data_IF_007033960735
#
_entry.id   IF_007033960735
#
_cell.length_a   1.000
_cell.length_b   1.000
_cell.length_c   1.000
_cell.angle_alpha   90.00
_cell.angle_beta   90.00
_cell.angle_gamma   90.00
#
_symmetry.space_group_name_H-M   'P 1'
#
loop_
_entity.id
_entity.type
_entity.pdbx_description
1 polymer ?
#
# COMPACT_ATOMS: atom_id res chain seq x y z
N UNK A 1 0.04 30.01 5.47
CA UNK A 1 0.21 28.75 5.31
C UNK A 1 0.48 28.36 4.19
N UNK A 2 0.80 27.24 4.05
CA UNK A 2 2.17 26.66 2.96
C UNK A 2 1.58 25.21 2.10
N UNK A 3 1.97 24.90 1.42
CA UNK A 3 1.80 23.72 0.76
C UNK A 3 3.00 23.07 1.23
N UNK A 4 2.44 21.42 1.57
CA UNK A 4 3.46 20.50 2.02
C UNK A 4 3.61 19.42 0.88
N UNK A 5 4.43 19.00 0.66
CA UNK A 5 4.26 17.95 -1.21
C UNK A 5 6.02 17.01 -0.74
N UNK A 6 5.43 15.63 -0.66
CA UNK A 6 6.44 14.46 -0.39
C UNK A 6 5.86 13.55 -1.56
N UNK A 7 7.03 13.02 -2.55
CA UNK A 7 6.76 11.84 -2.84
C UNK A 7 7.81 10.69 -2.22
N UNK A 8 7.37 9.41 -2.69
CA UNK A 8 8.75 8.56 -2.35
C UNK A 8 8.59 7.38 -3.62
N UNK A 9 9.23 7.39 -4.52
CA UNK A 9 9.28 6.75 -5.51
C UNK A 9 10.10 5.46 -5.36
N UNK A 10 9.65 4.42 -5.94
CA UNK A 10 10.16 3.18 -5.36
C UNK A 10 9.68 2.27 -7.15
N UNK A 11 10.31 1.43 -6.56
CA UNK A 11 9.46 -0.28 -8.05
C UNK A 11 8.52 -0.46 -7.47
N UNK A 12 7.71 -1.40 -8.11
CA UNK A 12 6.15 -1.14 -7.89
C UNK A 12 5.51 -2.31 -6.67
N UNK A 13 5.42 -1.20 -5.76
CA UNK A 13 4.68 -1.87 -4.78
C UNK A 13 3.75 -2.86 -5.38
N UNK A 14 3.43 -4.02 -4.17
CA UNK A 14 2.52 -4.79 -5.17
C UNK A 14 0.93 -4.20 -4.50
N UNK A 15 -0.02 -4.39 -5.00
CA UNK A 15 -1.43 -4.28 -4.64
C UNK A 15 -1.89 -3.91 -3.56
N UNK A 16 -1.26 -5.05 -3.08
CA UNK A 16 -2.16 -5.87 -1.27
C UNK A 16 -0.75 -4.49 -0.15
N UNK A 17 0.06 -4.19 -0.82
CA UNK A 17 0.24 -3.24 0.25
C UNK A 17 0.47 -1.70 0.51
N UNK A 18 -0.16 -1.47 -1.05
CA UNK A 18 -0.40 0.27 -1.03
C UNK A 18 -0.95 0.74 -0.03
N UNK A 19 -2.85 -0.24 0.11
CA UNK A 19 -3.36 0.58 0.96
C UNK A 19 -2.73 0.58 2.35
N UNK A 20 -2.40 -0.28 3.60
CA UNK A 20 -1.80 -0.28 4.88
C UNK A 20 -0.46 0.95 4.59
N UNK A 21 0.33 0.68 3.65
CA UNK A 21 1.11 2.03 3.36
C UNK A 21 0.42 3.36 3.56
N UNK A 22 -0.32 3.89 2.64
CA UNK A 22 -1.14 5.11 2.62
C UNK A 22 -1.94 5.35 4.28
N UNK A 23 -2.13 4.31 4.70
CA UNK A 23 -3.33 4.43 5.73
C UNK A 23 -1.85 4.67 7.08
N UNK A 24 -0.81 4.09 6.94
CA UNK A 24 -0.09 4.10 8.03
C UNK A 24 0.87 5.42 8.09
N UNK A 25 0.89 6.21 6.28
CA UNK A 25 1.86 6.98 6.47
C UNK A 25 0.89 8.68 6.82
N UNK A 26 -0.70 8.36 6.42
CA UNK A 26 -0.91 9.59 6.86
C UNK A 26 -1.31 9.18 8.22
N UNK A 27 -1.73 8.42 9.25
CA UNK A 27 -1.75 8.58 10.52
C UNK A 27 -0.96 8.94 10.99
N UNK A 28 0.58 8.25 10.88
CA UNK A 28 2.18 8.81 11.06
C UNK A 28 2.17 10.35 11.27
N UNK A 29 1.60 11.20 9.93
CA UNK A 29 2.06 12.07 9.35
C UNK A 29 1.09 13.29 10.12
N UNK A 30 -0.02 12.78 10.07
CA UNK A 30 -1.20 13.57 11.15
C UNK A 30 -0.63 13.60 12.90
N UNK A 31 -0.37 12.56 13.27
CA UNK A 31 -0.17 11.97 14.59
C UNK A 31 1.08 13.08 15.12
N UNK A 32 1.93 13.30 14.12
CA UNK A 32 3.52 14.06 14.14
C UNK A 32 3.00 15.88 13.88
N UNK A 33 1.98 16.18 13.07
CA UNK A 33 1.81 17.33 13.17
C UNK A 33 1.15 17.73 14.38
N UNK A 34 0.20 17.10 15.29
CA UNK A 34 -0.37 17.31 16.06
C UNK A 34 0.52 17.09 17.44
N UNK A 35 1.40 16.39 17.58
CA UNK A 35 2.53 16.29 17.75
C UNK A 35 3.12 17.78 18.48
N UNK A 36 3.50 17.51 16.92
CA UNK A 36 4.31 19.33 17.17
C UNK A 36 3.69 20.33 16.87
N UNK A 37 2.51 20.68 17.35
CA UNK A 37 1.24 21.37 17.55
C UNK A 37 1.43 22.39 16.29
N UNK A 38 1.77 21.54 14.98
CA UNK A 38 1.70 22.16 13.87
C UNK A 38 0.31 22.50 12.95
N UNK A 39 -0.25 23.59 13.06
CA UNK A 39 -1.44 23.73 12.49
C UNK A 39 -1.55 23.33 11.06
N UNK A 40 -2.91 23.15 10.58
CA UNK A 40 -2.87 22.55 9.11
C UNK A 40 -4.57 22.86 9.53
N UNK A 41 -4.92 23.00 8.10
CA UNK A 41 -6.10 23.30 7.59
C UNK A 41 -6.52 21.77 6.50
N UNK A 42 -7.93 21.87 6.12
CA UNK A 42 -8.08 20.49 5.40
C UNK A 42 -7.47 19.13 6.10
N UNK A 43 -7.96 18.43 5.06
CA UNK A 43 -7.42 16.75 5.16
C UNK A 43 -5.57 16.74 4.46
N UNK A 44 -5.21 15.62 5.13
CA UNK A 44 -3.91 15.46 4.74
C UNK A 44 -4.23 14.59 3.71
N UNK A 45 -4.14 14.59 2.41
CA UNK A 45 -3.93 13.85 1.21
C UNK A 45 -3.20 12.70 1.09
N UNK A 46 -3.27 11.10 1.13
CA UNK A 46 -1.86 10.56 0.86
C UNK A 46 -2.63 9.25 -0.36
N UNK A 47 -2.04 9.58 -1.63
CA UNK A 47 -2.17 8.97 -2.90
C UNK A 47 -1.00 7.93 -3.02
N UNK A 48 -1.80 6.92 -3.92
CA UNK A 48 -0.56 5.68 -4.69
C UNK A 48 -1.02 5.72 -6.12
N UNK A 49 0.36 5.54 -6.49
CA UNK A 49 0.18 4.38 -7.91
C UNK A 49 0.87 3.21 -7.26
N UNK A 50 0.84 2.49 -8.59
CA UNK A 50 2.32 1.27 -8.30
C UNK A 50 3.94 1.56 -7.59
N UNK A 51 4.08 2.68 -8.44
CA UNK A 51 5.37 3.57 -8.03
C UNK A 51 5.45 4.35 -6.94
N UNK A 52 4.64 4.91 -6.45
CA UNK A 52 4.87 6.32 -5.76
C UNK A 52 3.46 5.80 -4.75
N UNK A 53 4.34 6.76 -3.31
CA UNK A 53 3.33 7.03 -2.30
C UNK A 53 3.66 8.76 -2.49
N UNK A 54 2.22 9.41 -2.44
CA UNK A 54 2.49 10.74 -2.18
C UNK A 54 1.50 11.09 -1.36
N UNK A 55 2.76 12.24 -0.47
CA UNK A 55 1.49 13.14 0.76
C UNK A 55 1.44 14.36 0.44
N UNK A 56 0.50 15.00 0.96
CA UNK A 56 0.34 16.53 0.50
C UNK A 56 -0.79 16.98 0.77
N UNK A 57 -0.56 18.32 1.55
CA UNK A 57 -1.09 19.61 2.45
C UNK A 57 -1.01 21.10 1.90
N UNK A 58 -2.25 21.67 1.38
CA UNK A 58 -1.97 22.74 1.05
C UNK A 58 -2.05 23.78 1.62
N UNK A 59 -2.29 23.49 3.18
CA UNK A 59 -2.18 24.32 4.12
C UNK A 59 -2.04 23.76 5.70
N UNK A 60 -0.22 24.54 5.75
CA UNK A 60 0.35 23.96 6.53
C UNK A 60 0.88 25.40 7.34
N UNK A 61 0.99 25.30 8.78
CA UNK A 61 1.37 26.61 9.24
C UNK A 61 2.98 27.12 8.77
N UNK A 62 3.80 27.88 8.65
CA UNK A 62 4.82 28.13 8.29
C UNK A 62 5.98 27.90 9.72
N UNK A 63 5.07 28.54 10.32
CA UNK A 63 5.62 29.20 11.91
C UNK A 63 5.02 28.49 13.36
N UNK A 64 5.45 27.71 14.24
CA UNK A 64 4.72 27.40 15.18
C UNK A 64 5.27 28.44 16.28
N UNK A 65 4.30 28.73 17.15
CA UNK A 65 4.72 29.77 18.18
C UNK A 65 4.67 29.02 19.93
N UNK A 66 5.24 28.43 20.14
CA UNK A 66 5.48 27.75 21.54
C UNK A 66 5.24 29.12 22.45
N UNK A 67 4.38 29.38 23.15
CA UNK A 67 4.26 29.86 24.14
C UNK A 67 4.82 30.29 25.40
N UNK A 68 5.47 31.69 26.08
CA UNK A 68 6.02 31.36 26.52
C UNK A 68 5.15 30.16 28.39
N UNK A 69 6.23 30.02 28.85
CA UNK A 69 6.16 28.45 29.92
C UNK A 69 6.92 28.33 30.92
N UNK A 70 6.51 28.68 32.20
CA UNK A 70 7.26 28.20 33.39
C UNK A 70 7.47 27.38 33.99
N UNK A 71 8.65 26.99 34.05
CA UNK A 71 9.35 25.80 33.89
C UNK A 71 9.47 25.79 35.29
N UNK A 72 8.82 24.41 36.46
CA UNK A 72 9.39 24.58 37.72
C UNK A 72 10.82 23.67 37.98
N UNK A 73 11.78 23.79 38.25
CA UNK A 73 12.88 23.30 38.71
C UNK A 73 12.59 22.66 40.58
N UNK A 74 13.98 22.31 40.94
CA UNK A 74 14.37 21.77 42.23
C UNK A 74 14.11 22.61 42.91
N UNK A 75 13.30 21.74 43.96
CA UNK A 75 13.23 22.69 45.61
C UNK A 75 14.33 23.73 45.95
N UNK A 76 14.09 24.86 46.66
CA UNK A 76 15.07 25.58 47.52
C UNK A 76 16.20 24.89 48.28
N UNK A 77 15.55 23.93 48.71
CA UNK A 77 15.86 22.70 49.69
C UNK A 77 17.13 21.98 48.99
N UNK A 78 16.69 21.28 48.19
CA UNK A 78 17.57 20.52 47.28
C UNK A 78 19.07 20.65 47.01
N UNK A 79 19.93 19.46 46.90
CA UNK A 79 21.33 19.67 47.07
C UNK A 79 21.74 20.34 46.02
N UNK A 80 23.08 21.28 45.53
CA UNK A 80 23.32 22.21 44.77
C UNK A 80 23.07 21.41 42.91
N UNK A 81 23.76 19.74 43.22
CA UNK A 81 23.75 19.32 41.99
C UNK A 81 21.99 19.35 41.19
N UNK A 82 21.22 18.95 41.70
CA UNK A 82 20.22 19.40 40.97
C UNK A 82 19.48 20.72 40.37
N UNK A 83 20.13 21.97 40.87
CA UNK A 83 20.09 23.20 40.62
C UNK A 83 20.78 22.90 39.48
N UNK A 84 22.01 22.53 39.67
CA UNK A 84 23.01 23.09 38.30
C UNK A 84 22.75 21.72 37.24
N UNK A 85 22.44 20.84 37.52
CA UNK A 85 21.57 19.71 36.30
C UNK A 85 20.30 20.29 35.66
N UNK A 86 19.31 20.73 36.73
CA UNK A 86 17.85 22.47 35.58
C UNK A 86 18.86 22.86 35.15
N UNK A 87 19.78 23.89 35.48
CA UNK A 87 20.14 24.82 34.68
C UNK A 87 21.00 24.61 33.88
N UNK A 88 22.10 23.68 33.66
CA UNK A 88 21.98 22.61 32.54
C UNK A 88 21.58 22.12 31.08
N UNK A 89 20.31 21.68 31.75
CA UNK A 89 19.05 20.34 31.07
C UNK A 89 18.54 21.71 30.38
N UNK A 90 18.39 23.24 30.93
CA UNK A 90 17.74 24.67 30.37
C UNK A 90 18.43 25.12 29.36
N UNK A 91 19.81 24.97 29.54
CA UNK A 91 20.31 26.10 29.07
C UNK A 91 20.32 27.51 29.24
N UNK A 92 20.37 27.44 30.56
CA UNK A 92 20.51 28.80 31.57
C UNK A 92 21.46 28.98 32.50
N UNK A 93 21.27 30.31 32.92
CA UNK A 93 22.07 30.74 33.92
C UNK A 93 21.62 30.69 35.49
N UNK A 94 21.90 30.69 36.35
CA UNK A 94 21.26 30.88 37.46
C UNK A 94 20.45 32.08 37.88
N UNK A 95 20.98 33.40 37.27
CA UNK A 95 20.19 34.93 37.45
C UNK A 95 19.01 34.70 36.60
N UNK A 96 18.90 33.50 35.67
CA UNK A 96 17.33 33.50 34.98
C UNK A 96 16.74 32.66 35.52
N UNK A 97 16.70 31.82 37.04
CA UNK A 97 15.94 31.42 37.90
C UNK A 97 15.03 32.20 38.76
N UNK A 98 13.94 32.20 39.09
CA UNK A 98 13.32 32.73 40.21
C UNK A 98 12.61 32.01 41.09
N UNK A 99 12.68 32.05 42.44
CA UNK A 99 11.84 31.27 43.89
C UNK A 99 10.53 31.63 43.34
N UNK A 100 9.85 30.94 43.39
CA UNK A 100 8.41 30.77 43.80
C UNK A 100 7.60 29.71 44.99
N UNK A 101 6.68 30.38 45.61
CA UNK A 101 6.35 29.20 46.98
C UNK A 101 5.08 28.81 46.27
N UNK A 102 5.10 27.49 46.45
CA UNK A 102 4.11 26.86 46.18
C UNK A 102 3.30 26.11 47.16
N UNK A 103 2.25 25.45 47.22
CA UNK A 103 1.59 24.51 48.14
C UNK A 103 2.57 23.50 48.70
N UNK A 104 3.60 22.90 48.05
CA UNK A 104 4.45 22.28 48.68
C UNK A 104 5.62 22.34 48.82
N UNK A 105 5.69 23.66 48.85
CA UNK A 105 7.49 24.22 49.42
C UNK A 105 7.74 25.35 48.32
N UNK A 106 8.85 25.53 48.44
CA UNK A 106 9.33 26.80 47.80
C UNK A 106 10.54 25.96 46.83
N UNK A 107 10.00 26.47 45.43
CA UNK A 107 11.43 25.79 43.97
C UNK A 107 11.36 27.01 42.96
N UNK A 108 12.55 26.49 42.76
CA UNK A 108 12.87 27.33 41.40
C UNK A 108 12.26 27.09 40.42
N UNK A 109 12.15 28.29 39.85
CA UNK A 109 11.49 28.52 38.14
C UNK A 109 11.69 29.40 37.62
N UNK A 110 12.15 28.92 35.92
CA UNK A 110 12.70 29.31 34.81
C UNK A 110 11.68 30.14 33.90
N UNK A 111 11.11 31.80 33.36
CA UNK A 111 10.37 32.02 32.25
C UNK A 111 11.00 31.52 30.85
N UNK A 112 10.82 30.46 30.21
CA UNK A 112 11.06 30.07 28.67
C UNK A 112 10.25 31.45 28.40
N UNK A 113 11.08 31.78 27.70
CA UNK A 113 10.34 33.03 26.34
C UNK A 113 9.87 32.39 25.20
N UNK A 114 8.65 33.08 24.72
CA UNK A 114 8.03 32.39 23.34
C UNK A 114 9.32 32.02 22.59
N UNK A 115 9.48 31.17 21.72
CA UNK A 115 10.04 30.67 21.17
C UNK A 115 8.90 30.40 19.24
N UNK A 116 9.74 31.12 18.26
CA UNK A 116 9.00 30.97 16.77
C UNK A 116 9.99 30.29 16.20
N UNK A 117 9.07 28.49 15.79
CA UNK A 117 10.07 27.70 15.66
C UNK A 117 9.80 27.49 13.74
N UNK A 118 10.21 27.77 12.61
CA UNK A 118 10.17 27.56 11.37
C UNK A 118 9.75 25.59 11.21
N UNK A 119 8.42 25.59 10.89
CA UNK A 119 7.88 24.26 10.62
C UNK A 119 8.98 23.47 9.48
N UNK A 120 9.79 24.26 8.63
CA UNK A 120 10.37 23.65 7.63
C UNK A 120 11.25 23.03 8.50
N UNK A 121 12.00 23.30 9.67
CA UNK A 121 13.15 23.04 10.13
C UNK A 121 12.53 21.64 11.14
N UNK A 122 11.40 21.50 11.73
CA UNK A 122 10.85 20.58 12.13
C UNK A 122 10.43 18.90 11.11
N UNK A 123 10.16 19.67 10.70
CA UNK A 123 9.81 18.47 8.96
C UNK A 123 11.16 18.15 8.72
N UNK A 124 11.81 19.07 8.59
CA UNK A 124 13.24 18.05 7.94
C UNK A 124 13.66 17.09 9.21
N UNK A 125 13.47 17.58 10.31
CA UNK A 125 14.60 16.87 11.47
C UNK A 125 13.61 15.12 11.58
N UNK A 126 12.07 15.35 11.43
CA UNK A 126 10.98 14.29 11.71
C UNK A 126 10.92 13.57 10.39
N UNK A 127 10.83 13.63 9.12
CA UNK A 127 10.20 12.97 8.32
C UNK A 127 10.87 11.88 8.17
N UNK A 128 12.24 11.61 8.60
CA UNK A 128 13.29 10.18 8.43
C UNK A 128 12.37 9.00 9.33
N UNK A 129 12.23 10.02 10.36
CA UNK A 129 11.57 8.48 11.73
C UNK A 129 10.02 8.46 11.22
N UNK A 130 9.09 9.45 10.46
CA UNK A 130 7.93 9.00 9.98
C UNK A 130 7.70 8.23 8.96
N UNK A 131 8.90 8.43 8.17
CA UNK A 131 9.11 7.25 6.90
C UNK A 131 9.32 6.29 7.58
N UNK A 132 10.27 5.59 9.03
CA UNK A 132 10.43 4.51 9.18
C UNK A 132 9.26 3.78 10.06
N UNK A 133 8.61 4.38 10.23
CA UNK A 133 7.38 4.47 11.02
C UNK A 133 6.11 3.56 10.48
N UNK A 134 6.12 3.56 9.14
CA UNK A 134 5.48 2.81 8.08
C UNK A 134 5.72 1.26 7.96
N UNK A 135 4.61 0.63 8.42
CA UNK A 135 4.34 -0.69 8.35
C UNK A 135 4.16 -1.56 7.24
N UNK A 136 5.01 -2.67 6.88
CA UNK A 136 4.87 -3.32 5.88
C UNK A 136 4.88 -4.75 6.02
N UNK A 137 3.90 -5.20 5.96
CA UNK A 137 3.65 -6.88 6.03
C UNK A 137 4.66 -7.73 5.04
N UNK A 138 5.14 -6.93 4.51
CA UNK A 138 6.16 -7.82 3.41
C UNK A 138 7.28 -6.64 2.64
N UNK A 139 8.80 -6.75 3.41
CA UNK A 139 9.30 -5.87 2.94
C UNK A 139 11.10 -6.46 2.63
N UNK A 140 11.92 -5.55 1.91
CA UNK A 140 12.97 -6.11 1.60
C UNK A 140 14.16 -5.51 1.78
N UNK A 141 15.26 -5.57 1.52
CA UNK A 141 16.34 -5.14 1.91
C UNK A 141 16.90 -5.24 0.13
N UNK A 142 17.50 -4.14 -0.27
CA UNK A 142 18.55 -4.46 -1.86
C UNK A 142 19.92 -3.51 -1.75
N UNK A 143 20.77 -4.25 -2.87
CA UNK A 143 22.08 -3.90 -2.54
C UNK A 143 22.69 -3.77 -1.36
N UNK A 144 23.48 -2.94 -1.11
CA UNK A 144 24.16 -2.82 0.44
C UNK A 144 23.35 -2.16 1.78
N UNK A 145 22.32 -1.67 1.05
CA UNK A 145 21.88 -0.39 2.23
C UNK A 145 21.16 -1.48 3.07
N UNK A 146 20.80 -0.74 4.32
CA UNK A 146 20.28 -1.26 5.13
C UNK A 146 18.95 -0.71 5.32
N UNK A 147 17.94 -0.11 4.66
CA UNK A 147 17.10 0.10 4.36
C UNK A 147 15.95 -0.84 3.92
N UNK A 148 14.78 -1.06 4.78
CA UNK A 148 13.68 -1.56 4.78
C UNK A 148 12.66 -1.43 4.20
N UNK A 149 12.16 -1.75 2.96
CA UNK A 149 10.54 -0.98 2.15
C UNK A 149 10.04 -2.04 1.57
N UNK A 150 9.07 -1.84 1.42
CA UNK A 150 7.76 -2.62 0.23
C UNK A 150 8.48 -3.28 -0.74
N UNK A 151 9.24 -1.95 -1.76
CA UNK A 151 10.21 -2.49 -3.00
C UNK A 151 11.09 -1.40 -2.58
N UNK A 152 12.26 -1.85 -3.69
CA UNK A 152 13.49 -0.57 -4.02
C UNK A 152 12.72 0.66 -3.51
N UNK A 153 13.12 1.58 -2.61
CA UNK A 153 12.54 3.18 -2.62
C UNK A 153 14.28 3.59 -3.40
N UNK A 154 14.00 4.39 -4.45
CA UNK A 154 14.86 5.11 -5.53
C UNK A 154 15.05 7.09 -5.80
N UNK A 155 13.93 7.23 -5.19
CA UNK A 155 13.79 8.97 -5.06
C UNK A 155 13.32 9.58 -3.83
N UNK A 156 13.37 10.16 -3.41
CA UNK A 156 12.15 11.49 -2.61
C UNK A 156 12.15 12.66 -3.24
N UNK A 157 10.99 13.16 -3.18
CA UNK A 157 10.86 14.29 -3.56
C UNK A 157 10.11 15.28 -2.77
N UNK A 158 11.36 15.88 -2.21
CA UNK A 158 10.03 16.97 -0.66
C UNK A 158 10.03 18.05 -1.12
N UNK A 159 9.03 18.98 -0.70
CA UNK A 159 8.79 20.44 -0.69
C UNK A 159 7.76 21.40 0.57
N UNK A 160 8.47 21.94 0.59
CA UNK A 160 7.59 23.07 1.50
C UNK A 160 7.31 24.32 1.19
N UNK A 161 6.37 25.24 1.28
CA UNK A 161 6.51 26.82 0.43
C UNK A 161 7.29 26.75 -1.00
N UNK A 162 6.62 25.88 -1.82
CA UNK A 162 7.52 26.01 -2.69
C UNK A 162 8.88 25.83 -3.03
N UNK A 163 9.73 25.19 -1.95
CA UNK A 163 11.52 25.02 -1.39
C UNK A 163 11.25 23.93 -1.53
N UNK A 164 12.52 23.23 -1.81
CA UNK A 164 13.04 22.06 -1.49
C UNK A 164 13.50 21.68 -0.23
N UNK A 165 12.47 20.67 0.63
CA UNK A 165 12.73 20.11 1.74
C UNK A 165 13.83 19.10 2.25
N UNK A 166 14.64 19.49 2.16
CA UNK A 166 16.10 19.16 2.49
C UNK A 166 16.33 18.24 3.35
N UNK A 167 16.29 16.67 3.25
CA UNK A 167 16.87 15.79 4.23
C UNK A 167 17.72 14.48 3.73
N UNK A 168 18.09 14.01 4.69
CA UNK A 168 18.48 12.52 4.25
C UNK A 168 17.64 11.52 4.78
N UNK A 169 17.40 10.11 4.17
CA UNK A 169 16.88 8.71 4.02
C UNK A 169 17.52 7.73 4.16
N UNK A 170 18.26 7.15 5.24
CA UNK A 170 19.46 6.26 4.71
C UNK A 170 20.47 6.43 3.80
N UNK A 171 20.61 6.00 2.63
CA UNK A 171 21.25 6.18 1.52
C UNK A 171 20.88 7.56 0.57
N UNK A 172 19.52 7.72 0.49
CA UNK A 172 18.72 8.49 -0.06
C UNK A 172 18.99 10.28 0.39
N UNK A 173 18.55 11.24 -0.66
CA UNK A 173 18.97 12.48 -0.28
C UNK A 173 17.20 13.29 -0.95
N UNK A 174 16.36 13.37 -0.03
CA UNK A 174 15.43 14.35 -0.86
C UNK A 174 15.53 15.44 -1.56
N UNK A 175 15.17 15.72 -2.56
CA UNK A 175 15.29 16.22 -3.78
C UNK A 175 13.97 17.48 -4.13
N UNK A 176 13.92 17.90 -5.53
CA UNK A 176 12.57 18.36 -6.12
C UNK A 176 12.78 17.44 -7.42
N UNK A 177 13.30 16.58 -7.66
CA UNK A 177 12.86 15.81 -8.65
C UNK A 177 12.14 14.14 -8.69
N UNK A 178 11.71 13.61 -10.43
CA UNK A 178 11.14 12.39 -9.74
C UNK A 178 11.70 11.63 -10.78
N UNK A 179 11.44 10.54 -10.81
CA UNK A 179 11.37 9.28 -11.77
C UNK A 179 10.39 9.06 -12.84
N UNK A 180 10.19 9.50 -14.42
CA UNK A 180 9.40 8.96 -15.13
C UNK A 180 9.33 7.74 -15.38
N UNK A 181 8.60 7.18 -15.77
CA UNK A 181 8.55 5.78 -16.50
C UNK A 181 9.31 5.69 -18.04
N UNK A 182 9.13 4.58 -18.29
CA UNK A 182 10.37 4.15 -19.11
C UNK A 182 9.56 4.40 -20.46
N UNK A 183 8.52 4.64 -20.64
CA UNK A 183 7.34 5.04 -21.79
C UNK A 183 7.75 6.60 -22.27
N UNK A 184 8.52 7.33 -21.06
CA UNK A 184 8.27 8.81 -21.48
C UNK A 184 9.98 9.17 -22.18
N UNK A 185 10.21 9.79 -22.98
CA UNK A 185 11.66 10.36 -23.44
C UNK A 185 12.54 11.28 -22.49
N UNK A 186 11.67 11.87 -21.55
CA UNK A 186 12.63 12.12 -20.66
C UNK A 186 12.60 11.36 -19.38
N UNK A 187 13.71 11.00 -18.84
CA UNK A 187 13.48 10.14 -17.45
C UNK A 187 13.10 10.86 -16.07
N UNK A 188 13.23 11.88 -16.24
CA UNK A 188 13.28 12.32 -14.74
C UNK A 188 12.63 14.41 -14.94
N UNK A 189 11.27 14.61 -14.13
CA UNK A 189 11.19 15.85 -14.20
C UNK A 189 11.12 16.83 -13.00
N UNK A 190 11.34 17.90 -12.56
CA UNK A 190 11.56 18.34 -11.51
C UNK A 190 10.07 19.10 -10.90
N UNK A 191 9.55 19.45 -9.92
CA UNK A 191 8.34 19.99 -9.43
C UNK A 191 9.09 20.85 -8.19
N UNK A 192 8.47 21.86 -7.71
CA UNK A 192 7.80 22.36 -6.61
C UNK A 192 6.97 22.83 -5.88
N UNK A 193 5.86 21.85 -6.54
CA UNK A 193 4.69 22.35 -6.22
C UNK A 193 3.62 21.05 -6.41
N UNK A 194 2.67 20.80 -5.54
CA UNK A 194 1.73 19.63 -5.88
C UNK A 194 1.15 19.99 -7.18
N UNK A 195 0.32 21.43 -7.41
CA UNK A 195 -0.45 21.49 -8.35
C UNK A 195 0.50 21.18 -9.55
N UNK A 196 1.89 21.36 -10.01
CA UNK A 196 2.57 21.01 -11.36
C UNK A 196 2.78 19.89 -11.82
N UNK A 197 2.91 19.36 -10.62
CA UNK A 197 2.86 17.43 -10.86
C UNK A 197 2.11 17.08 -10.70
N UNK A 198 0.66 17.15 -10.67
CA UNK A 198 -0.32 17.00 -10.63
C UNK A 198 -0.92 17.07 -11.84
N UNK A 199 -0.67 17.93 -12.49
CA UNK A 199 -0.87 18.66 -13.97
C UNK A 199 -0.44 17.92 -15.17
N UNK A 200 0.81 17.90 -14.90
CA UNK A 200 2.43 17.00 -15.53
C UNK A 200 1.65 15.47 -15.67
N UNK A 201 1.25 14.79 -14.70
CA UNK A 201 0.79 13.34 -14.85
C UNK A 201 -0.34 13.39 -15.28
N UNK A 202 -1.31 14.40 -15.34
CA UNK A 202 -2.92 14.27 -15.69
C UNK A 202 -2.34 14.71 -17.04
N UNK A 203 -1.32 14.83 -17.90
CA UNK A 203 -1.15 15.50 -19.03
C UNK A 203 -0.65 14.58 -20.16
N UNK A 204 0.04 13.24 -18.90
CA UNK A 204 0.33 11.97 -19.56
C UNK A 204 -0.34 10.97 -19.77
N UNK A 205 -2.22 11.15 -19.29
CA UNK A 205 -2.92 10.19 -18.90
C UNK A 205 -2.45 9.25 -17.64
N UNK A 206 -1.49 9.72 -16.48
CA UNK A 206 -1.42 8.92 -15.57
C UNK A 206 -2.70 10.30 -14.36
N UNK A 207 -3.41 8.38 -13.55
CA UNK A 207 -4.53 9.02 -12.67
C UNK A 207 -3.52 8.97 -11.13
N UNK A 208 -3.10 9.60 -10.66
CA UNK A 208 -2.41 9.57 -9.16
C UNK A 208 -3.43 8.85 -8.14
N UNK A 209 -4.52 10.01 -7.91
CA UNK A 209 -5.61 9.18 -7.09
C UNK A 209 -6.19 8.22 -7.14
N UNK A 210 -5.70 7.49 -6.30
CA UNK A 210 -6.24 5.76 -6.46
C UNK A 210 -7.62 6.02 -6.51
N UNK A 211 -8.45 6.48 -5.63
CA UNK A 211 -9.85 6.35 -5.76
C UNK A 211 -10.32 6.58 -7.22
N UNK A 212 -10.49 7.48 -7.95
CA UNK A 212 -10.29 8.46 -8.89
C UNK A 212 -10.26 7.56 -10.46
N UNK A 213 -9.11 6.83 -10.08
CA UNK A 213 -8.60 5.59 -10.99
C UNK A 213 -9.31 4.21 -11.03
N UNK A 214 -9.69 4.23 -9.76
CA UNK A 214 -11.00 3.28 -9.69
C UNK A 214 -12.22 3.10 -10.03
N UNK A 215 -13.06 4.25 -9.77
CA UNK A 215 -13.78 5.27 -10.45
C UNK A 215 -14.16 5.12 -11.97
N UNK A 216 -12.77 5.46 -12.91
CA UNK A 216 -12.50 5.96 -14.23
C UNK A 216 -12.30 4.41 -14.49
N UNK A 217 -11.78 3.48 -13.68
CA UNK A 217 -11.95 2.03 -14.43
C UNK A 217 -12.97 1.63 -14.50
N UNK A 218 -14.05 1.61 -13.32
CA UNK A 218 -15.17 0.66 -13.41
C UNK A 218 -16.09 1.27 -14.20
N UNK A 219 -16.21 2.88 -14.35
CA UNK A 219 -16.76 3.55 -15.35
C UNK A 219 -16.31 3.40 -17.17
N UNK A 220 -14.92 3.47 -17.18
CA UNK A 220 -14.85 2.40 -18.29
C UNK A 220 -15.29 0.98 -18.81
N UNK A 221 -14.73 -0.12 -17.84
CA UNK A 221 -15.90 -1.32 -17.80
C UNK A 221 -17.26 -1.40 -18.31
N UNK A 222 -17.71 -0.43 -16.98
CA UNK A 222 -19.04 -0.26 -17.34
C UNK A 222 -19.66 0.15 -18.57
N UNK A 223 -18.80 0.91 -19.37
CA UNK A 223 -19.26 2.22 -20.27
C UNK A 223 -19.30 0.87 -21.78
N UNK A 224 -18.08 -0.25 -21.59
CA UNK A 224 -17.46 -0.93 -22.49
C UNK A 224 -18.91 -2.10 -22.68
N UNK A 225 -18.59 -2.39 -21.66
CA UNK A 225 -19.91 -3.73 -21.09
C UNK A 225 -21.25 -3.74 -22.27
N UNK A 226 -21.69 -2.10 -21.69
CA UNK A 226 -23.18 -1.71 -22.35
C UNK A 226 -23.26 -1.85 -23.64
N UNK A 227 -22.41 -1.37 -24.14
CA UNK A 227 -22.22 -0.90 -25.62
C UNK A 227 -21.99 -2.90 -26.38
N UNK A 228 -21.68 -3.23 -26.01
CA UNK A 228 -21.82 -5.15 -26.24
C UNK A 228 -22.54 -5.62 -25.71
N UNK A 229 -23.98 -4.83 -25.00
CA UNK A 229 -24.85 -5.84 -24.60
C UNK A 229 -24.23 -6.99 -23.60
N UNK A 230 -23.43 -6.87 -23.07
CA UNK A 230 -22.75 -7.61 -22.02
C UNK A 230 -22.95 -7.14 -20.31
N UNK A 231 -22.81 -7.90 -19.40
CA UNK A 231 -22.71 -7.68 -17.83
C UNK A 231 -21.38 -8.23 -17.28
N UNK A 232 -21.15 -7.30 -16.18
CA UNK A 232 -19.49 -7.52 -15.22
C UNK A 232 -20.23 -8.53 -14.15
N UNK A 233 -19.49 -9.39 -13.29
CA UNK A 233 -20.08 -9.14 -12.07
C UNK A 233 -19.08 -8.33 -11.14
N UNK A 234 -19.98 -7.68 -9.91
CA UNK A 234 -19.59 -7.14 -9.36
C UNK A 234 -18.03 -7.75 -8.27
N UNK A 235 -17.31 -7.30 -8.73
CA UNK A 235 -15.70 -8.12 -8.10
C UNK A 235 -14.96 -6.54 -7.67
N UNK A 236 -15.34 -6.38 -6.47
CA UNK A 236 -14.69 -5.05 -5.81
C UNK A 236 -13.08 -5.58 -5.55
N UNK A 237 -12.70 -6.70 -4.93
CA UNK A 237 -11.60 -6.76 -4.76
C UNK A 237 -10.66 -7.04 -5.55
N UNK A 238 -10.75 -7.72 -6.82
CA UNK A 238 -10.39 -7.50 -8.23
C UNK A 238 -10.40 -6.30 -8.64
N UNK A 239 -11.31 -5.34 -8.96
CA UNK A 239 -11.34 -3.75 -8.87
C UNK A 239 -10.27 -3.16 -8.33
N UNK A 240 -10.08 -3.23 -7.07
CA UNK A 240 -8.95 -2.77 -6.02
C UNK A 240 -7.80 -3.15 -6.46
N UNK A 241 -7.23 -4.53 -6.47
CA UNK A 241 -6.35 -4.87 -6.72
C UNK A 241 -6.20 -4.23 -8.45
N UNK A 242 -6.41 -4.23 -9.56
CA UNK A 242 -6.22 -3.83 -10.39
C UNK A 242 -6.13 -2.02 -10.83
N UNK A 243 -7.05 -1.91 -9.89
CA UNK A 243 -6.77 -0.34 -10.04
C UNK A 243 -5.43 -0.16 -9.11
N UNK A 244 -4.66 -0.88 -8.23
CA UNK A 244 -2.97 -0.79 -7.51
C UNK A 244 -2.35 -0.93 -8.52
N UNK A 245 -2.19 -1.50 -9.51
CA UNK A 245 -1.34 -2.32 -10.54
C UNK A 245 -1.03 -1.60 -11.83
N UNK A 246 -2.23 -0.35 -11.69
CA UNK A 246 -1.84 0.60 -13.20
C UNK A 246 -1.85 2.13 -12.54
N UNK A 247 -0.93 2.78 -13.41
CA UNK A 247 -1.33 3.96 -13.15
C UNK A 247 -1.64 5.18 -14.51
N UNK A 248 -1.90 4.38 -15.67
CA UNK A 248 -2.08 4.55 -16.94
C UNK A 248 -3.29 4.13 -17.32
N UNK A 249 -4.62 3.81 -16.77
CA UNK A 249 -5.70 2.94 -16.87
C UNK A 249 -6.18 2.66 -18.47
N UNK A 250 -5.78 1.75 -19.62
CA UNK A 250 -6.50 1.32 -20.62
C UNK A 250 -6.99 0.02 -20.51
N UNK A 251 -8.64 0.18 -21.02
CA UNK A 251 -9.58 -0.82 -21.03
C UNK A 251 -9.58 -1.55 -22.42
N UNK A 252 -9.28 -2.67 -22.76
CA UNK A 252 -8.71 -3.40 -23.68
C UNK A 252 -9.91 -4.81 -24.01
N UNK A 253 -10.75 -4.88 -24.95
CA UNK A 253 -11.49 -6.16 -24.77
C UNK A 253 -10.67 -7.26 -25.85
N UNK A 254 -10.81 -8.36 -24.90
CA UNK A 254 -10.35 -9.42 -25.44
C UNK A 254 -11.35 -10.69 -25.86
N UNK A 255 -10.81 -11.74 -26.64
CA UNK A 255 -11.84 -12.89 -26.60
C UNK A 255 -10.62 -14.01 -26.36
N UNK A 256 -11.26 -15.39 -25.92
CA UNK A 256 -10.63 -16.86 -25.91
C UNK A 256 -11.93 -17.22 -27.32
N UNK A 257 -11.14 -18.57 -27.87
CA UNK A 257 -12.03 -19.45 -28.48
C UNK A 257 -13.30 -20.14 -27.32
N UNK A 258 -14.45 -20.21 -28.45
CA UNK A 258 -15.33 -20.53 -27.90
C UNK A 258 -15.78 -22.03 -27.08
N UNK A 259 -14.80 -22.77 -27.92
CA UNK A 259 -14.59 -24.43 -27.39
C UNK A 259 -14.35 -24.07 -25.86
N UNK A 260 -14.00 -23.22 -25.20
CA UNK A 260 -13.78 -23.48 -24.01
C UNK A 260 -15.11 -23.00 -22.83
N UNK A 261 -15.59 -22.76 -23.48
CA UNK A 261 -16.89 -22.49 -22.90
C UNK A 261 -17.48 -23.87 -22.36
N UNK A 262 -17.12 -24.85 -22.64
CA UNK A 262 -17.01 -26.26 -22.20
C UNK A 262 -16.94 -26.52 -20.47
N UNK A 263 -15.82 -26.18 -20.82
CA UNK A 263 -15.35 -26.22 -19.43
C UNK A 263 -16.35 -25.70 -18.25
N UNK A 264 -16.41 -25.83 -17.09
CA UNK A 264 -17.42 -25.18 -16.19
C UNK A 264 -16.83 -23.52 -15.34
N UNK A 265 -18.02 -22.80 -15.69
CA UNK A 265 -17.85 -22.02 -15.35
C UNK A 265 -16.93 -20.86 -14.65
N UNK A 266 -16.91 -21.73 -13.29
CA UNK A 266 -16.01 -21.31 -11.79
C UNK A 266 -14.93 -21.59 -12.56
N UNK A 267 -14.35 -22.57 -13.30
CA UNK A 267 -12.91 -22.51 -13.35
C UNK A 267 -12.67 -21.73 -14.52
N UNK A 268 -13.21 -21.47 -15.46
CA UNK A 268 -12.56 -20.52 -16.34
C UNK A 268 -12.98 -18.79 -15.53
N UNK A 269 -13.51 -18.40 -14.46
CA UNK A 269 -13.65 -16.82 -14.02
C UNK A 269 -12.57 -17.48 -12.93
N UNK A 270 -12.24 -18.06 -12.36
CA UNK A 270 -10.99 -18.51 -11.15
C UNK A 270 -9.86 -17.75 -12.14
N UNK A 271 -9.94 -18.66 -13.40
CA UNK A 271 -8.81 -18.34 -14.24
C UNK A 271 -8.34 -17.30 -14.43
N UNK A 272 -9.63 -16.25 -15.06
CA UNK A 272 -9.49 -14.94 -15.37
C UNK A 272 -8.98 -14.08 -14.15
N UNK A 273 -10.29 -14.26 -13.22
CA UNK A 273 -9.99 -13.38 -11.84
C UNK A 273 -9.08 -13.37 -11.37
N UNK A 274 -8.76 -14.43 -10.33
CA UNK A 274 -7.57 -14.78 -9.76
C UNK A 274 -6.32 -14.51 -10.06
N UNK A 275 -5.78 -15.27 -11.28
CA UNK A 275 -5.02 -15.95 -11.54
C UNK A 275 -4.55 -14.74 -12.96
N UNK A 276 -5.23 -14.05 -13.81
CA UNK A 276 -4.42 -13.14 -14.62
C UNK A 276 -5.25 -12.23 -14.33
N UNK A 277 -5.98 -11.39 -13.72
CA UNK A 277 -6.21 -10.23 -13.03
C UNK A 277 -7.11 -9.56 -14.35
N UNK A 278 -8.34 -10.28 -14.98
CA UNK A 278 -8.77 -9.59 -15.96
C UNK A 278 -10.60 -10.43 -15.47
N UNK A 279 -11.14 -9.39 -15.92
CA UNK A 279 -13.01 -9.27 -15.98
C UNK A 279 -13.49 -9.86 -17.20
N UNK A 280 -13.95 -10.82 -16.85
CA UNK A 280 -14.82 -11.51 -17.34
C UNK A 280 -16.39 -11.59 -17.61
N UNK A 281 -17.09 -11.52 -18.92
CA UNK A 281 -18.17 -10.79 -19.06
C UNK A 281 -19.41 -12.17 -19.16
N UNK A 282 -20.28 -11.59 -18.71
CA UNK A 282 -22.01 -12.88 -19.18
C UNK A 282 -22.41 -12.18 -19.87
N UNK A 283 -23.55 -12.71 -20.51
CA UNK A 283 -24.66 -12.23 -20.95
C UNK A 283 -26.18 -12.09 -20.38
N UNK A 284 -27.08 -11.58 -20.47
CA UNK A 284 -28.50 -11.46 -20.66
C UNK A 284 -29.03 -12.44 -19.19
N UNK A 285 -28.73 -13.89 -19.83
CA UNK A 285 -29.31 -15.27 -19.63
C UNK A 285 -27.81 -15.48 -18.02
N UNK A 286 -26.96 -14.73 -17.67
CA UNK A 286 -26.25 -14.97 -16.17
C UNK A 286 -24.82 -15.77 -17.66
N UNK A 287 -24.46 -16.38 -18.67
CA UNK A 287 -24.00 -17.27 -18.78
C UNK A 287 -22.57 -16.38 -18.84
N UNK A 288 -21.62 -17.31 -18.76
CA UNK A 288 -20.27 -16.73 -18.81
C UNK A 288 -20.01 -16.85 -20.90
N UNK A 289 -19.77 -15.42 -21.15
CA UNK A 289 -19.31 -15.37 -22.70
C UNK A 289 -17.72 -15.43 -22.60
N UNK A 290 -17.38 -15.83 -24.60
CA UNK A 290 -16.23 -15.57 -24.30
C UNK A 290 -15.01 -14.36 -25.29
N UNK A 291 -16.15 -13.30 -24.09
CA UNK A 291 -15.27 -11.58 -24.35
C UNK A 291 -14.95 -11.50 -22.08
N UNK A 292 -13.60 -11.02 -22.53
CA UNK A 292 -13.30 -10.68 -21.29
C UNK A 292 -12.48 -8.77 -21.29
N UNK A 293 -12.29 -8.21 -20.40
CA UNK A 293 -11.80 -7.28 -20.14
C UNK A 293 -10.64 -7.58 -19.84
N UNK A 294 -9.33 -6.85 -20.09
CA UNK A 294 -7.77 -6.46 -19.47
C UNK A 294 -8.05 -4.81 -19.41
N UNK A 295 -7.26 -4.98 -17.90
CA UNK A 295 -7.20 -3.09 -17.57
C UNK A 295 -4.99 -3.03 -17.62
N UNK A 296 -4.98 -2.31 -19.06
CA UNK A 296 -3.28 -2.40 -19.25
C UNK A 296 -2.82 -0.90 -18.62
N UNK A 297 -1.42 -1.03 -18.25
CA UNK A 297 -1.11 0.59 -17.86
C UNK A 297 -1.15 1.25 -19.14
N UNK A 298 -0.84 1.05 -20.50
CA UNK A 298 -0.49 1.44 -21.51
C UNK A 298 -1.08 1.37 -22.63
N UNK A 299 -1.18 2.19 -23.63
CA UNK A 299 -2.06 2.09 -25.24
C UNK A 299 -1.58 1.25 -25.85
N UNK A 300 -2.56 0.67 -26.62
CA UNK A 300 -1.95 -0.68 -27.42
C UNK A 300 -2.56 -0.22 -28.95
N UNK A 301 -2.00 0.90 -29.67
CA UNK A 301 -2.63 1.07 -30.81
C UNK A 301 -2.10 -0.15 -32.05
N UNK A 302 -1.89 -1.02 -31.55
CA UNK A 302 -1.04 -1.75 -32.67
C UNK A 302 -1.53 -3.58 -32.43
N UNK A 303 -2.48 -3.65 -31.04
CA UNK A 303 -3.50 -4.36 -30.43
C UNK A 303 -2.16 -5.63 -30.34
N UNK A 304 -1.18 -5.10 -30.04
CA UNK A 304 0.19 -6.48 -29.52
C UNK A 304 -0.53 -6.98 -27.34
N UNK A 305 -0.83 -5.71 -26.65
CA UNK A 305 -1.31 -6.15 -25.50
C UNK A 305 -2.11 -6.85 -25.70
N UNK A 306 -3.25 -6.20 -26.53
CA UNK A 306 -4.55 -7.46 -27.02
C UNK A 306 -4.24 -8.73 -27.24
N UNK A 307 -3.60 -8.88 -27.97
CA UNK A 307 -2.81 -9.70 -28.67
C UNK A 307 -2.34 -10.92 -27.69
N UNK A 308 -1.36 -10.43 -26.46
CA UNK A 308 -0.11 -11.03 -25.92
C UNK A 308 -1.57 -11.59 -24.47
N UNK A 309 -2.84 -10.65 -24.12
CA UNK A 309 -3.30 -11.33 -23.51
C UNK A 309 -4.27 -12.35 -23.62
N UNK A 310 -4.55 -12.33 -24.49
CA UNK A 310 -5.65 -13.72 -25.75
C UNK A 310 -5.04 -14.66 -25.43
N UNK A 311 -3.41 -14.78 -25.78
CA UNK A 311 -2.53 -15.94 -25.22
C UNK A 311 -2.24 -16.47 -24.25
N UNK A 312 -2.13 -15.38 -23.70
CA UNK A 312 -2.07 -16.28 -22.31
C UNK A 312 -2.94 -16.61 -21.56
N UNK A 313 -4.20 -16.31 -22.02
CA UNK A 313 -5.60 -17.12 -21.66
C UNK A 313 -5.72 -18.29 -22.17
N UNK A 314 -5.49 -18.24 -23.16
CA UNK A 314 -5.99 -19.52 -24.41
C UNK A 314 -4.88 -20.63 -23.74
N UNK A 315 -3.29 -20.25 -23.51
CA UNK A 315 -2.70 -21.23 -22.59
C UNK A 315 -3.27 -21.45 -21.49
N UNK A 316 -3.44 -21.17 -20.62
CA UNK A 316 -4.43 -21.41 -19.31
C UNK A 316 -5.31 -22.12 -19.64
N UNK A 317 -6.58 -21.78 -20.50
CA UNK A 317 -7.25 -22.27 -20.55
C UNK A 317 -7.22 -23.81 -20.74
N UNK A 318 -6.30 -24.28 -22.25
CA UNK A 318 -5.84 -25.25 -22.64
C UNK A 318 -5.38 -26.39 -21.60
N UNK A 319 -4.33 -25.62 -20.16
CA UNK A 319 -4.08 -26.07 -19.43
C UNK A 319 -5.43 -26.91 -18.89
N UNK A 320 -6.49 -25.82 -18.12
CA UNK A 320 -7.49 -25.96 -16.91
C UNK A 320 -8.57 -27.22 -18.13
N UNK A 321 -9.15 -27.35 -19.51
CA UNK A 321 -9.28 -28.26 -20.35
C UNK A 321 -8.24 -29.30 -19.75
N UNK A 322 -7.38 -29.95 -20.22
CA UNK A 322 -6.53 -30.85 -20.17
C UNK A 322 -6.64 -31.66 -18.49
N UNK A 323 -7.07 -30.76 -17.59
CA UNK A 323 -7.07 -31.32 -15.87
C UNK A 323 -8.49 -31.62 -16.00
N UNK A 324 -9.20 -30.59 -16.21
CA UNK A 324 -10.96 -31.23 -16.11
C UNK A 324 -11.47 -32.26 -17.25
N UNK A 325 -10.65 -32.64 -18.24
CA UNK A 325 -10.95 -33.85 -18.70
C UNK A 325 -10.51 -35.23 -18.49
N UNK A 326 -9.25 -34.62 -18.10
CA UNK A 326 -8.23 -35.79 -16.98
C UNK A 326 -9.31 -35.98 -15.27
N UNK A 327 -9.66 -35.17 -15.38
CA UNK A 327 -10.24 -35.21 -13.61
C UNK A 327 -11.76 -36.15 -13.87
N UNK A 328 -12.19 -35.78 -14.95
CA UNK A 328 -13.54 -36.51 -15.12
C UNK A 328 -13.53 -37.59 -14.94
N UNK A 329 -12.04 -38.41 -15.99
CA UNK A 329 -12.06 -40.20 -15.93
C UNK A 329 -10.82 -40.88 -14.69
N UNK A 330 -10.98 -40.07 -13.68
CA UNK A 330 -9.96 -40.25 -12.59
C UNK A 330 -10.84 -40.52 -11.96
N UNK A 331 -11.07 -41.74 -10.89
CA UNK A 331 -11.79 -42.22 -9.98
C UNK A 331 -10.89 -41.72 -8.31
N UNK A 332 -11.30 -40.87 -7.82
CA UNK A 332 -10.41 -40.17 -6.97
C UNK A 332 -10.44 -41.23 -5.86
N UNK A 333 -11.23 -42.20 -5.38
CA UNK A 333 -10.90 -43.09 -3.97
C UNK A 333 -9.82 -43.95 -4.62
N UNK A 334 -9.62 -44.03 -6.32
CA UNK A 334 -8.59 -45.15 -6.51
C UNK A 334 -7.22 -44.25 -6.13
N UNK A 335 -7.34 -42.79 -6.18
CA UNK A 335 -5.75 -42.16 -6.42
C UNK A 335 -5.73 -42.02 -4.89
N UNK A 336 -6.32 -42.41 -3.95
CA UNK A 336 -5.64 -42.30 -2.45
C UNK A 336 -4.28 -42.90 -2.21
N UNK A 337 -3.98 -44.26 -2.99
CA UNK A 337 -3.13 -44.84 -2.93
C UNK A 337 -1.76 -44.04 -3.38
N UNK A 338 -2.03 -43.20 -4.62
CA UNK A 338 -1.01 -42.28 -5.21
C UNK A 338 -0.38 -41.45 -4.09
N UNK A 339 -1.39 -40.87 -3.10
CA UNK A 339 -1.00 -40.43 -2.39
C UNK A 339 0.59 -40.79 -1.37
N UNK A 340 0.72 -42.12 -1.33
CA UNK A 340 2.42 -42.92 -0.57
C UNK A 340 3.37 -41.98 -1.17
N UNK A 341 3.33 -41.46 -2.84
CA UNK A 341 4.15 -41.14 -3.25
C UNK A 341 4.65 -39.81 -3.46
N UNK A 342 3.81 -38.87 -2.28
CA UNK A 342 3.79 -37.76 -2.44
C UNK A 342 4.17 -36.91 -0.69
N UNK A 343 5.44 -36.86 -0.64
CA UNK A 343 5.68 -36.26 0.54
C UNK A 343 4.92 -35.36 1.20
N UNK A 344 4.51 -35.25 2.32
CA UNK A 344 3.88 -34.40 3.42
C UNK A 344 4.97 -33.00 3.72
N UNK A 345 5.16 -33.87 5.10
CA UNK A 345 6.95 -33.26 5.80
C UNK A 345 7.53 -33.84 6.24
N UNK A 346 8.88 -33.34 6.30
CA UNK A 346 9.74 -34.24 7.00
C UNK A 346 9.14 -34.51 8.16
N UNK A 347 9.56 -36.17 8.58
CA UNK A 347 9.59 -36.40 10.07
C UNK A 347 8.10 -37.03 9.99
N UNK A 348 6.79 -36.53 9.17
CA UNK A 348 5.48 -36.65 8.82
C UNK A 348 5.50 -38.16 8.02
N UNK A 349 6.25 -38.27 7.69
CA UNK A 349 6.20 -39.13 6.31
C UNK A 349 4.91 -38.56 4.87
N UNK A 350 4.19 -39.79 4.47
CA UNK A 350 3.38 -39.35 3.07
C UNK A 350 2.51 -38.50 3.14
N UNK A 351 1.73 -37.88 2.54
CA UNK A 351 -0.13 -37.13 2.26
C UNK A 351 -0.82 -38.35 2.67
N UNK A 352 -0.64 -39.95 1.95
CA UNK A 352 -1.17 -40.71 2.56
C UNK A 352 -0.85 -40.94 4.00
N UNK A 353 -0.26 -41.05 5.00
CA UNK A 353 0.13 -41.24 6.60
C UNK A 353 -0.62 -40.09 6.59
N UNK A 354 -0.84 -38.74 6.00
CA UNK A 354 -1.62 -37.54 6.53
C UNK A 354 -3.09 -38.32 6.65
N UNK A 355 -3.49 -38.51 5.56
CA UNK A 355 -5.06 -39.36 5.08
C UNK A 355 -5.25 -40.17 6.60
N UNK A 356 -4.60 -40.83 6.63
CA UNK A 356 -4.65 -42.08 7.97
C UNK A 356 -4.83 -41.40 9.28
N UNK A 357 -3.92 -40.66 9.51
CA UNK A 357 -4.22 -39.72 10.76
C UNK A 357 -5.39 -39.16 10.81
N UNK A 358 -5.61 -38.26 9.45
CA UNK A 358 -6.95 -37.83 9.82
C UNK A 358 -8.54 -38.54 9.84
N UNK A 359 -8.09 -39.48 9.18
CA UNK A 359 -9.63 -40.58 9.12
C UNK A 359 -9.76 -40.95 10.77
N UNK A 360 -8.27 -41.34 11.85
CA UNK A 360 -8.29 -41.73 12.86
C UNK A 360 -8.72 -40.44 13.64
N UNK A 361 -8.83 -39.51 13.53
CA UNK A 361 -8.90 -38.01 14.56
C UNK A 361 -10.55 -37.99 14.50
N UNK A 362 -10.81 -38.10 13.05
CA UNK A 362 -12.81 -38.21 12.66
C UNK A 362 -13.30 -38.69 13.27
N UNK A 363 -12.69 -40.40 13.16
CA UNK A 363 -13.73 -41.08 13.90
C UNK A 363 -13.77 -40.66 15.55
N UNK A 364 -12.44 -40.06 16.06
CA UNK A 364 -12.53 -40.34 17.69
C UNK A 364 -13.55 -38.88 17.83
N UNK A 365 -13.37 -38.02 17.00
CA UNK A 365 -14.54 -36.98 16.92
C UNK A 365 -15.52 -36.53 17.11
N UNK A 366 -16.08 -38.00 16.17
CA UNK A 366 -17.51 -38.23 15.99
C UNK A 366 -18.01 -39.15 16.87
N UNK A 367 -17.01 -40.04 18.06
CA UNK A 367 -17.55 -40.37 18.93
C UNK A 367 -17.47 -39.72 19.97
N UNK A 368 -17.29 -38.79 20.36
CA UNK A 368 -17.47 -37.86 21.31
C UNK A 368 -18.56 -36.84 20.48
N UNK A 369 -19.10 -36.67 19.77
CA UNK A 369 -20.13 -35.62 19.32
C UNK A 369 -21.39 -36.21 18.87
N UNK A 370 -21.51 -38.00 19.29
CA UNK A 370 -22.32 -39.05 18.66
C UNK A 370 -22.79 -38.50 17.28
N UNK A 371 -22.18 -38.59 16.77
CA UNK A 371 -22.15 -38.28 15.18
C UNK A 371 -22.26 -39.83 14.41
N UNK A 372 -23.65 -40.62 13.81
CA UNK A 372 -23.43 -41.56 13.09
C UNK A 372 -22.17 -41.75 12.00
N UNK A 373 -21.85 -43.25 12.14
CA UNK A 373 -20.41 -43.67 11.74
C UNK A 373 -20.47 -43.52 10.10
N UNK A 374 -21.40 -43.71 9.58
CA UNK A 374 -21.95 -43.38 8.09
C UNK A 374 -22.06 -41.92 7.94
N UNK A 375 -21.41 -41.59 8.53
CA UNK A 375 -21.69 -39.37 7.98
C UNK A 375 -19.80 -39.11 8.21
N UNK A 376 -19.67 -40.16 8.59
CA UNK A 376 -17.47 -39.53 9.08
C UNK A 376 -17.03 -40.79 7.95
N UNK A 377 -17.44 -41.93 7.77
CA UNK A 377 -16.76 -42.31 6.26
C UNK A 377 -17.04 -41.60 4.83
#
# INVERSE_FOLDING_TARGET
MSEFFLELFSEEIPATLQKTARDNLQKNFVDFLKKEEIKFKDSISVLSTPNRLIVYCENISQKIIKAEAEIRGPSVNAPEQALNGFIKSNNITKEETFIRKTDKGEFYFFKKPAQTIETKSILQKNLPKILDEISWKKSMRWGDHDLYWGRPLKSILACFDNKVLEFNYHHLNSSNFTYLDKDFEEKTSKFLSFKTYKEFFKSKGIILDHNKREEFIENQLLKKTKLDRLKLTPNKKLLSEVTNIVEKPNIIKCKFDKKFLKIPKEILVTTMEVHQKYFPTFDNKENLTNVFFVVADNNDPKGLIKLGNERVVEARLNDAQFFWDKNKTKNLVKGISDLKNVNYFEGLGTYFDKTQRLRKLGSLISDELLISKEKVE
#
